data_IF_101311668826
#
_entry.id   IF_101311668826
#
_cell.length_a   1.000
_cell.length_b   1.000
_cell.length_c   1.000
_cell.angle_alpha   90.00
_cell.angle_beta   90.00
_cell.angle_gamma   90.00
#
_symmetry.space_group_name_H-M   'P 1'
#
loop_
_entity.id
_entity.type
_entity.pdbx_description
1 polymer ?
#
# COMPACT_ATOMS: atom_id res chain seq x y z
N UNK A 1 18.90 5.73 3.49
CA UNK A 1 18.65 6.37 3.04
C UNK A 1 18.57 6.67 2.86
N UNK A 2 18.75 6.08 3.05
CA UNK A 2 18.25 6.90 2.44
C UNK A 2 17.10 6.69 2.71
N UNK A 3 18.08 6.83 2.85
CA UNK A 3 17.42 7.21 2.79
C UNK A 3 16.80 7.71 2.60
N UNK A 4 17.18 7.63 3.10
CA UNK A 4 16.65 8.59 2.86
C UNK A 4 16.15 8.91 2.96
N UNK A 5 16.32 8.80 2.99
CA UNK A 5 15.54 9.22 3.30
C UNK A 5 15.49 9.27 3.00
N UNK A 6 15.14 8.94 3.85
CA UNK A 6 14.59 9.47 3.17
C UNK A 6 14.31 10.63 2.78
N UNK A 7 14.50 10.51 3.42
CA UNK A 7 14.17 10.63 3.32
C UNK A 7 13.43 11.67 2.94
N UNK A 8 13.92 11.54 3.20
CA UNK A 8 13.09 12.26 2.58
C UNK A 8 13.09 12.55 2.28
N UNK A 9 12.82 12.67 2.37
CA UNK A 9 12.77 13.29 1.96
C UNK A 9 11.74 14.20 1.48
N UNK A 10 11.44 14.07 2.02
CA UNK A 10 10.84 14.89 1.67
C UNK A 10 10.31 14.94 1.14
N UNK A 11 9.81 14.96 1.01
CA UNK A 11 9.40 15.20 0.10
C UNK A 11 8.88 16.03 0.23
N UNK A 12 8.73 16.08 -0.14
CA UNK A 12 7.10 16.48 0.03
C UNK A 12 6.33 16.06 -0.38
N UNK A 13 5.85 15.77 0.24
CA UNK A 13 5.01 15.32 0.12
C UNK A 13 3.77 15.30 -0.57
N UNK A 14 3.80 16.75 0.15
CA UNK A 14 2.49 17.04 -0.64
C UNK A 14 2.24 17.39 -2.01
N UNK A 15 3.11 16.81 -2.64
CA UNK A 15 2.68 16.38 -3.68
C UNK A 15 2.54 15.48 -4.09
N UNK A 16 1.55 15.26 -3.06
CA UNK A 16 0.62 13.62 -3.50
C UNK A 16 1.69 12.67 -2.62
N UNK A 17 1.26 11.40 -2.81
CA UNK A 17 1.53 10.38 -2.26
C UNK A 17 2.52 9.57 -2.37
N UNK A 18 3.65 10.30 -2.58
CA UNK A 18 4.63 9.42 -3.61
C UNK A 18 4.88 8.65 -4.52
N UNK A 19 4.02 9.44 -5.25
CA UNK A 19 4.11 8.76 -6.82
C UNK A 19 2.76 7.99 -6.80
N UNK A 20 2.10 7.88 -5.38
CA UNK A 20 0.54 7.08 -5.90
C UNK A 20 -0.64 8.13 -6.48
N UNK A 21 -1.58 7.66 -6.95
CA UNK A 21 -2.63 8.18 -7.88
C UNK A 21 -3.43 8.45 -6.69
N UNK A 22 -3.71 8.15 -5.12
CA UNK A 22 -3.89 9.87 -4.19
C UNK A 22 -4.14 8.71 -2.86
N UNK A 23 -4.47 9.18 -1.87
CA UNK A 23 -4.39 9.09 -0.42
C UNK A 23 -4.72 7.50 -0.20
N UNK A 24 -5.95 7.05 -0.80
CA UNK A 24 -6.47 6.09 -0.10
C UNK A 24 -5.23 4.99 -0.69
N UNK A 25 -4.79 4.85 -2.09
CA UNK A 25 -3.72 3.75 -2.31
C UNK A 25 -2.64 3.80 -1.71
N UNK A 26 -2.35 5.19 -1.40
CA UNK A 26 -0.80 5.52 -0.46
C UNK A 26 -1.16 5.12 0.84
N UNK A 27 -1.84 4.74 1.41
CA UNK A 27 -1.93 4.50 2.56
C UNK A 27 -2.11 3.02 2.56
N UNK A 28 -2.75 2.92 2.13
CA UNK A 28 -2.89 1.00 1.98
C UNK A 28 -1.41 0.28 1.46
N UNK A 29 -1.01 1.04 0.73
CA UNK A 29 0.07 0.38 0.09
C UNK A 29 1.66 0.83 1.73
N UNK A 30 1.23 1.74 2.14
CA UNK A 30 1.91 2.03 3.58
C UNK A 30 1.51 1.14 4.96
N UNK A 31 0.33 0.67 4.59
CA UNK A 31 0.49 -0.27 6.27
C UNK A 31 0.67 -1.61 5.58
N UNK A 32 0.20 -1.94 4.71
CA UNK A 32 0.54 -3.25 4.07
C UNK A 32 2.44 -3.24 4.05
N UNK A 33 3.16 -1.97 3.61
CA UNK A 33 4.17 -2.48 3.91
C UNK A 33 5.13 -2.61 5.29
N UNK A 34 4.54 -1.69 6.10
CA UNK A 34 4.94 -1.75 7.13
C UNK A 34 4.51 -2.23 8.48
N UNK A 35 3.41 -3.18 7.99
CA UNK A 35 2.55 -4.13 8.91
C UNK A 35 3.23 -5.58 8.80
N UNK A 36 3.74 -6.56 9.51
CA UNK A 36 4.49 -7.28 9.20
C UNK A 36 3.22 -8.38 9.07
N UNK A 37 2.27 -8.61 9.45
CA UNK A 37 1.11 -9.40 9.04
C UNK A 37 0.38 -9.25 8.01
N UNK A 38 0.54 -7.86 7.50
CA UNK A 38 -0.15 -7.71 6.36
C UNK A 38 1.03 -8.26 5.30
N UNK A 39 2.04 -7.80 5.60
CA UNK A 39 2.62 -7.73 4.75
C UNK A 39 3.25 -9.42 3.69
N UNK A 40 3.24 -10.21 5.09
CA UNK A 40 3.50 -11.71 5.04
C UNK A 40 1.94 -12.39 3.90
N UNK A 41 0.40 -11.50 4.09
CA UNK A 41 -0.84 -11.89 3.68
C UNK A 41 -0.37 -11.31 2.34
N UNK A 42 0.28 -10.31 1.76
CA UNK A 42 0.33 -9.49 0.44
C UNK A 42 1.27 -10.81 -0.36
N UNK A 43 2.49 -10.85 0.69
CA UNK A 43 3.18 -11.81 -0.64
C UNK A 43 2.41 -13.32 -1.14
N UNK A 44 1.55 -13.96 -0.03
CA UNK A 44 0.80 -15.05 -0.77
C UNK A 44 -0.40 -14.59 -1.87
N UNK A 45 -0.52 -13.35 -2.09
CA UNK A 45 -1.76 -13.00 -2.81
C UNK A 45 -1.30 -12.93 -4.42
N UNK A 46 -1.91 -12.58 -5.55
CA UNK A 46 -1.62 -12.46 -6.77
C UNK A 46 -1.75 -11.27 -6.97
N UNK A 47 -2.98 -10.72 -6.42
CA UNK A 47 -3.75 -9.50 -6.67
C UNK A 47 -4.38 -8.62 -5.31
N UNK A 48 -3.92 -7.52 -5.89
CA UNK A 48 -4.60 -7.00 -4.79
C UNK A 48 -6.62 -7.10 -4.36
N UNK A 49 -7.50 -7.79 -5.22
CA UNK A 49 -8.24 -7.98 -5.05
C UNK A 49 -8.57 -9.07 -4.24
N UNK A 50 -7.61 -10.26 -4.81
CA UNK A 50 -7.41 -11.30 -3.61
C UNK A 50 -7.00 -10.87 -1.79
N UNK A 51 -6.00 -9.45 -1.94
CA UNK A 51 -6.05 -9.35 -0.68
C UNK A 51 -7.35 -8.92 0.24
N UNK A 52 -7.83 -7.96 -0.81
CA UNK A 52 -9.23 -7.99 -0.53
C UNK A 52 -10.37 -8.83 0.43
N UNK A 53 -9.77 -10.04 -0.67
CA UNK A 53 -10.92 -10.89 0.12
C UNK A 53 -10.43 -12.04 1.06
N UNK A 54 -9.26 -12.35 1.11
CA UNK A 54 -8.30 -12.30 2.48
C UNK A 54 -7.98 -11.81 4.01
N UNK A 55 -8.03 -10.35 3.47
CA UNK A 55 -7.77 -9.60 4.86
C UNK A 55 -8.48 -9.62 5.98
N UNK A 56 -8.49 -9.85 6.85
CA UNK A 56 -9.39 -10.19 8.05
C UNK A 56 -9.47 -9.01 8.87
N UNK A 57 -8.71 -7.59 8.78
CA UNK A 57 -9.73 -6.18 8.98
C UNK A 57 -10.41 -5.34 7.95
N UNK A 58 -11.41 -4.78 8.28
CA UNK A 58 -12.01 -4.16 7.18
C UNK A 58 -11.15 -2.80 6.66
N UNK A 59 -10.31 -2.12 7.29
CA UNK A 59 -9.66 -0.81 7.34
C UNK A 59 -8.18 -0.77 7.52
N UNK A 60 -7.22 -0.09 6.89
CA UNK A 60 -6.06 0.41 7.31
C UNK A 60 -6.39 0.67 9.11
N UNK A 61 -5.26 1.08 9.98
CA UNK A 61 -4.80 1.61 11.33
C UNK A 61 -5.51 3.29 11.13
N UNK A 62 -5.74 3.88 9.79
CA UNK A 62 -6.22 5.31 9.52
C UNK A 62 -7.31 5.20 8.84
N UNK A 63 -7.94 3.83 8.91
CA UNK A 63 -9.12 3.96 8.72
C UNK A 63 -9.94 3.88 7.24
N UNK A 64 -8.89 3.81 6.45
CA UNK A 64 -9.18 4.06 4.87
C UNK A 64 -9.63 2.32 4.79
N UNK A 65 -10.59 1.88 3.63
CA UNK A 65 -11.07 0.84 3.58
C UNK A 65 -10.22 -0.15 2.58
N UNK A 66 -9.82 -1.52 2.76
CA UNK A 66 -8.79 -2.40 1.97
C UNK A 66 -9.84 -1.91 0.42
N UNK A 67 -10.88 -2.22 0.24
CA UNK A 67 -11.59 -2.08 -0.83
C UNK A 67 -12.62 -0.81 -1.46
N UNK A 68 -12.23 0.44 -0.39
CA UNK A 68 -12.20 1.35 -0.71
C UNK A 68 -11.89 1.69 -2.24
N UNK A 69 -12.91 2.51 -3.30
CA UNK A 69 -13.28 2.33 -4.76
C UNK A 69 -12.18 3.49 -5.51
N UNK A 70 -11.49 4.27 -3.97
CA UNK A 70 -10.35 5.31 -5.06
C UNK A 70 -8.98 4.20 -4.87
N UNK A 71 -9.16 3.24 -4.07
CA UNK A 71 -7.88 2.98 -4.27
C UNK A 71 -7.29 2.69 -5.71
N UNK A 72 -6.68 2.25 -6.33
CA UNK A 72 -5.75 1.94 -7.98
C UNK A 72 -5.41 0.80 -8.22
N UNK A 73 -6.92 -0.20 -8.55
CA UNK A 73 -6.10 -1.06 -8.22
C UNK A 73 -4.77 -2.10 -8.69
N UNK A 74 -4.59 -0.99 -10.08
CA UNK A 74 -3.31 -1.31 -11.09
C UNK A 74 -2.08 -1.14 -10.26
N UNK A 75 -1.67 -0.21 -9.64
CA UNK A 75 -0.89 0.35 -8.39
C UNK A 75 -0.77 -0.58 -7.45
N UNK A 76 -1.57 -1.17 -7.44
CA UNK A 76 -1.50 -1.68 -6.11
C UNK A 76 -1.21 -3.30 -6.30
N UNK A 77 -1.59 -3.68 -7.72
CA UNK A 77 -1.14 -5.45 -8.31
C UNK A 77 0.44 -5.28 -8.67
N UNK A 78 0.88 -3.76 -9.27
CA UNK A 78 2.05 -3.56 -9.29
C UNK A 78 3.01 -3.44 -8.22
N UNK A 79 2.41 -3.24 -7.33
CA UNK A 79 3.37 -3.19 -5.81
C UNK A 79 3.10 -4.71 -5.34
N UNK A 80 2.13 -5.77 -5.45
CA UNK A 80 2.34 -6.91 -5.09
C UNK A 80 3.63 -7.83 -6.32
N UNK A 81 3.50 -7.19 -7.06
CA UNK A 81 4.34 -8.19 -8.21
C UNK A 81 5.52 -7.79 -7.98
N UNK A 82 6.41 -6.58 -7.46
CA UNK A 82 7.04 -6.25 -6.78
C UNK A 82 7.87 -6.79 -5.65
N UNK A 83 6.50 -7.53 -4.89
CA UNK A 83 6.86 -7.59 -3.52
C UNK A 83 7.15 -9.02 -3.79
N UNK A 84 7.00 -9.69 -4.90
CA UNK A 84 7.68 -11.22 -5.22
C UNK A 84 8.78 -11.83 -6.21
N UNK A 85 9.30 -10.45 -6.77
CA UNK A 85 11.05 -10.09 -6.90
C UNK A 85 11.59 -10.04 -5.98
#
# INVERSE_FOLDING_TARGET
MTATPMTETNKPTWEGFNGWANRETWNASLWINNTEGLYTLALGCTSYQQFIDEVTSKTTGDGVRWDDPKIDHDEMNEMLDEMHD
#
